data_IF_102412523642
#
_entry.id   IF_102412523642
#
_cell.length_a   1.000
_cell.length_b   1.000
_cell.length_c   1.000
_cell.angle_alpha   90.00
_cell.angle_beta   90.00
_cell.angle_gamma   90.00
#
_symmetry.space_group_name_H-M   'P 1'
#
loop_
_entity.id
_entity.type
_entity.pdbx_description
1 polymer ?
#
# COMPACT_ATOMS: atom_id res chain seq x y z
N UNK A 1 -58.75 27.64 24.41
CA UNK A 1 -59.07 26.48 23.57
C UNK A 1 -59.33 26.79 22.27
N UNK A 2 -58.50 26.26 20.93
CA UNK A 2 -58.77 26.46 19.66
C UNK A 2 -58.64 25.29 19.33
N UNK A 3 -59.75 24.09 19.27
CA UNK A 3 -59.31 22.93 18.45
C UNK A 3 -59.74 23.16 16.76
N UNK A 4 -58.64 23.68 16.24
CA UNK A 4 -58.62 23.44 14.76
C UNK A 4 -58.58 21.55 13.74
N UNK A 5 -59.94 21.73 13.24
CA UNK A 5 -60.51 20.05 12.76
C UNK A 5 -59.09 19.37 12.24
N UNK A 6 -59.12 18.07 12.60
CA UNK A 6 -58.38 17.40 11.89
C UNK A 6 -58.72 17.27 9.96
N UNK A 7 -59.44 18.04 9.53
CA UNK A 7 -59.71 18.00 8.64
C UNK A 7 -58.77 19.75 7.83
N UNK A 8 -58.88 21.01 8.63
CA UNK A 8 -58.48 22.34 8.74
C UNK A 8 -56.36 21.96 8.62
N UNK A 9 -56.31 20.95 9.09
CA UNK A 9 -54.87 20.66 9.85
C UNK A 9 -54.41 19.64 8.58
N UNK A 10 -55.13 19.14 7.83
CA UNK A 10 -54.65 18.30 6.22
C UNK A 10 -54.47 19.30 5.30
N UNK A 11 -55.42 20.50 4.89
CA UNK A 11 -55.81 21.02 3.99
C UNK A 11 -54.19 22.29 4.14
N UNK A 12 -54.17 22.38 5.45
CA UNK A 12 -52.79 23.41 6.32
C UNK A 12 -51.10 22.42 5.34
N UNK A 13 -50.95 21.47 5.34
CA UNK A 13 -49.98 20.16 5.10
C UNK A 13 -49.96 20.51 3.33
N UNK A 14 -51.57 20.50 2.84
CA UNK A 14 -50.92 20.25 1.10
C UNK A 14 -51.17 21.72 1.03
N UNK A 15 -51.30 22.82 1.49
CA UNK A 15 -51.43 23.86 0.87
C UNK A 15 -49.72 24.13 1.50
N UNK A 16 -49.15 24.39 2.25
CA UNK A 16 -47.22 24.36 2.79
C UNK A 16 -46.32 23.37 1.93
N UNK A 17 -47.27 22.02 1.35
CA UNK A 17 -46.32 21.49 0.36
C UNK A 17 -46.50 22.12 -1.33
N UNK A 18 -47.89 22.73 -1.73
CA UNK A 18 -47.60 23.66 -2.60
C UNK A 18 -47.14 24.54 -2.66
N UNK A 19 -46.28 25.19 -1.78
CA UNK A 19 -45.45 26.08 -1.43
C UNK A 19 -44.21 25.97 -1.03
N UNK A 20 -43.94 25.04 -0.77
CA UNK A 20 -42.52 23.70 -1.00
C UNK A 20 -42.24 23.43 -2.34
N UNK A 21 -43.08 23.45 -3.63
CA UNK A 21 -42.99 23.20 -4.72
C UNK A 21 -42.35 24.12 -5.21
N UNK A 22 -42.52 25.32 -5.17
CA UNK A 22 -41.97 26.50 -5.68
C UNK A 22 -40.46 26.58 -5.34
N UNK A 23 -39.92 26.01 -4.52
CA UNK A 23 -38.43 26.02 -4.22
C UNK A 23 -37.85 25.39 -5.24
N UNK A 24 -38.08 24.93 -5.99
CA UNK A 24 -37.32 24.05 -7.26
C UNK A 24 -35.99 23.10 -6.73
N UNK A 25 -36.67 22.39 -6.13
CA UNK A 25 -35.46 21.55 -4.94
C UNK A 25 -35.30 20.32 -5.69
N UNK A 26 -33.90 20.11 -5.42
CA UNK A 26 -33.74 18.76 -6.30
C UNK A 26 -34.39 17.14 -5.64
N UNK A 27 -34.57 17.08 -4.67
CA UNK A 27 -35.60 15.78 -3.62
C UNK A 27 -36.65 16.10 -4.84
N UNK A 28 -37.16 14.72 -4.96
CA UNK A 28 -38.33 14.79 -5.12
C UNK A 28 -39.66 15.59 -3.87
N UNK A 29 -40.51 16.33 -4.06
CA UNK A 29 -41.36 16.53 -3.19
C UNK A 29 -42.90 16.84 -3.97
N UNK A 30 -43.38 16.13 -4.13
CA UNK A 30 -44.75 15.82 -4.59
C UNK A 30 -45.76 15.30 -4.00
N UNK A 31 -45.48 14.48 -2.91
CA UNK A 31 -46.52 14.06 -1.97
C UNK A 31 -45.83 14.51 -0.50
N UNK A 32 -47.19 14.12 0.52
CA UNK A 32 -46.57 13.54 1.91
C UNK A 32 -44.81 13.24 2.30
N UNK A 33 -45.14 11.60 1.84
CA UNK A 33 -44.25 10.62 1.74
C UNK A 33 -42.98 11.61 1.27
N UNK A 34 -42.57 11.65 0.31
CA UNK A 34 -41.62 12.39 -0.55
C UNK A 34 -40.32 13.16 1.36
N UNK A 35 -41.56 14.12 2.18
CA UNK A 35 -41.17 14.83 2.45
C UNK A 35 -40.75 14.09 4.21
N UNK A 36 -41.19 13.09 4.46
CA UNK A 36 -40.91 12.58 5.73
C UNK A 36 -39.31 12.69 5.58
N UNK A 37 -38.57 11.80 4.87
CA UNK A 37 -37.04 12.26 4.58
C UNK A 37 -36.35 13.11 5.68
N UNK A 38 -36.83 13.99 5.65
CA UNK A 38 -36.20 15.25 6.02
C UNK A 38 -35.59 15.88 4.94
N UNK A 39 -35.46 15.39 3.69
CA UNK A 39 -34.19 15.87 2.94
C UNK A 39 -34.83 17.14 2.51
N UNK A 40 -35.78 17.10 2.16
CA UNK A 40 -36.45 18.38 1.01
C UNK A 40 -36.73 19.60 2.01
N UNK A 41 -37.30 18.99 3.36
CA UNK A 41 -36.78 20.06 4.50
C UNK A 41 -35.15 20.50 4.56
N UNK A 42 -34.31 20.34 4.61
CA UNK A 42 -33.48 20.91 4.69
C UNK A 42 -32.14 21.37 3.77
N UNK A 43 -33.17 20.93 2.58
CA UNK A 43 -32.84 21.99 1.26
C UNK A 43 -33.97 22.91 0.95
N UNK A 44 -34.75 23.14 1.25
CA UNK A 44 -35.49 24.04 1.83
C UNK A 44 -34.93 25.29 2.60
N UNK A 45 -35.12 24.86 3.79
CA UNK A 45 -34.14 25.89 4.79
C UNK A 45 -32.60 26.40 4.63
N UNK A 46 -31.46 25.53 3.51
CA UNK A 46 -30.59 25.87 3.02
C UNK A 46 -30.62 27.11 1.70
N UNK A 47 -32.17 26.93 1.24
CA UNK A 47 -32.41 28.46 0.14
C UNK A 47 -32.66 29.42 0.83
N UNK A 48 -33.48 29.38 2.19
CA UNK A 48 -34.40 30.46 3.20
C UNK A 48 -32.76 31.18 3.76
N UNK A 49 -32.05 30.56 4.04
CA UNK A 49 -30.84 31.16 4.57
C UNK A 49 -29.44 30.26 4.43
N UNK A 50 -28.82 30.14 3.32
CA UNK A 50 -27.68 29.68 3.14
C UNK A 50 -26.26 29.78 3.96
N UNK A 51 -26.42 30.67 4.77
CA UNK A 51 -25.77 31.62 5.44
C UNK A 51 -25.52 30.92 6.43
N UNK A 52 -26.70 30.63 7.51
CA UNK A 52 -26.76 29.78 8.47
C UNK A 52 -27.06 28.30 8.17
N UNK A 53 -28.04 27.76 7.43
CA UNK A 53 -27.66 26.38 6.64
C UNK A 53 -27.10 25.60 6.03
N UNK A 54 -25.74 26.28 6.50
CA UNK A 54 -24.15 25.56 5.30
C UNK A 54 -24.63 24.02 4.76
N UNK A 55 -23.22 24.00 4.10
CA UNK A 55 -23.01 22.67 3.50
C UNK A 55 -22.88 21.72 4.78
N UNK A 56 -22.00 21.67 5.41
CA UNK A 56 -21.49 21.20 6.56
C UNK A 56 -22.84 21.17 7.82
N UNK A 57 -23.85 21.76 7.11
CA UNK A 57 -25.51 21.23 8.51
C UNK A 57 -25.77 20.33 7.39
N UNK A 58 -26.30 20.52 6.21
CA UNK A 58 -26.93 19.38 5.28
C UNK A 58 -26.33 18.12 4.88
N UNK A 59 -24.92 18.06 4.86
CA UNK A 59 -24.35 17.07 4.83
C UNK A 59 -24.96 16.33 5.77
N UNK A 60 -24.96 16.78 7.44
CA UNK A 60 -25.60 15.61 8.82
C UNK A 60 -27.17 15.19 8.40
N UNK A 61 -27.94 15.25 7.10
CA UNK A 61 -28.96 14.88 6.84
C UNK A 61 -28.76 13.62 5.71
N UNK A 62 -29.09 12.10 6.16
CA UNK A 62 -28.75 11.35 5.40
C UNK A 62 -29.75 11.49 3.97
N UNK A 63 -29.16 11.17 2.44
CA UNK A 63 -30.88 11.06 1.51
C UNK A 63 -30.97 9.96 1.26
N UNK A 64 -30.33 8.80 1.19
CA UNK A 64 -30.60 7.34 1.11
C UNK A 64 -31.30 6.67 2.38
N UNK A 65 -32.00 7.29 2.64
CA UNK A 65 -33.33 6.96 4.23
C UNK A 65 -34.10 5.52 3.44
N UNK A 66 -35.33 5.64 2.20
CA UNK A 66 -35.84 4.45 2.16
C UNK A 66 -36.99 4.58 3.16
N UNK A 67 -37.38 3.51 3.40
CA UNK A 67 -38.52 2.93 4.40
C UNK A 67 -37.87 2.73 6.11
N UNK A 68 -36.30 2.88 5.87
CA UNK A 68 -36.35 3.39 7.34
C UNK A 68 -36.62 4.47 8.08
N UNK A 69 -37.70 4.14 8.93
CA UNK A 69 -38.31 5.20 9.76
C UNK A 69 -37.40 5.97 11.11
N UNK A 70 -36.36 5.18 11.61
CA UNK A 70 -35.82 5.35 12.38
C UNK A 70 -34.75 6.53 11.70
N UNK A 71 -34.35 6.11 10.73
CA UNK A 71 -33.28 7.32 10.01
C UNK A 71 -34.21 8.52 9.34
N UNK A 72 -35.02 8.32 8.86
CA UNK A 72 -36.30 9.57 8.76
C UNK A 72 -36.44 10.26 10.11
N UNK A 73 -37.00 9.88 11.47
CA UNK A 73 -36.57 10.10 12.40
C UNK A 73 -35.79 11.65 13.00
N UNK A 74 -34.28 10.56 12.50
CA UNK A 74 -32.93 11.13 12.65
C UNK A 74 -32.99 12.09 12.08
N UNK A 75 -33.06 12.38 10.74
CA UNK A 75 -33.18 13.62 10.23
C UNK A 75 -34.07 14.86 10.60
N UNK A 76 -34.94 14.40 10.49
CA UNK A 76 -36.24 15.18 11.24
C UNK A 76 -35.84 16.03 12.64
N UNK A 77 -35.45 15.09 13.28
CA UNK A 77 -34.68 15.44 14.58
C UNK A 77 -33.55 16.57 14.33
N UNK A 78 -32.98 16.90 13.30
CA UNK A 78 -31.76 17.85 13.19
C UNK A 78 -32.49 19.18 12.31
N UNK A 79 -33.38 18.73 11.45
CA UNK A 79 -34.24 19.57 11.00
C UNK A 79 -34.84 20.22 11.88
N UNK A 80 -35.73 19.90 12.77
CA UNK A 80 -37.03 20.55 13.80
C UNK A 80 -35.42 21.37 14.66
N UNK A 81 -34.61 20.69 15.11
CA UNK A 81 -33.96 21.62 15.69
C UNK A 81 -32.70 22.36 15.29
N UNK A 82 -32.47 22.45 13.83
CA UNK A 82 -31.61 23.61 13.24
C UNK A 82 -32.80 25.11 12.92
N UNK A 83 -33.92 24.70 12.77
CA UNK A 83 -34.95 25.89 12.84
C UNK A 83 -35.11 26.32 14.21
N UNK A 84 -35.93 25.96 15.09
CA UNK A 84 -36.13 26.14 16.84
C UNK A 84 -34.23 27.29 17.13
N UNK A 85 -32.89 26.37 16.28
CA UNK A 85 -31.75 27.55 17.26
C UNK A 85 -32.03 28.40 15.92
N UNK A 86 -32.28 28.73 14.87
CA UNK A 86 -32.46 29.76 13.67
C UNK A 86 -33.31 30.53 14.23
N UNK A 87 -34.29 30.62 14.64
CA UNK A 87 -35.38 30.98 15.30
C UNK A 87 -35.13 31.79 16.59
N UNK A 88 -34.06 31.00 17.30
CA UNK A 88 -33.56 32.07 18.53
C UNK A 88 -32.61 32.88 18.91
N UNK A 89 -31.57 32.31 17.99
CA UNK A 89 -30.59 32.61 17.47
C UNK A 89 -30.15 33.77 16.53
N UNK A 90 -31.20 33.73 15.26
CA UNK A 90 -31.30 34.46 13.97
C UNK A 90 -32.36 35.79 13.80
N UNK A 91 -33.07 35.11 13.80
CA UNK A 91 -34.52 35.53 14.23
C UNK A 91 -35.30 36.64 15.51
N UNK A 92 -34.30 35.97 16.67
CA UNK A 92 -34.83 36.38 17.91
C UNK A 92 -36.15 36.31 18.27
N UNK A 93 -36.87 35.30 17.78
CA UNK A 93 -38.18 35.49 17.53
C UNK A 93 -38.31 33.57 18.57
N UNK A 94 -38.86 33.90 19.94
CA UNK A 94 -39.55 32.68 20.80
C UNK A 94 -40.46 32.69 20.37
N UNK A 95 -40.85 31.44 19.71
CA UNK A 95 -41.70 30.58 19.54
C UNK A 95 -42.50 30.02 21.02
N UNK A 96 -43.23 31.19 21.33
CA UNK A 96 -44.30 31.19 22.68
C UNK A 96 -45.44 30.60 22.25
N UNK A 97 -46.35 29.75 23.07
CA UNK A 97 -47.99 28.91 22.40
C UNK A 97 -48.14 28.26 21.59
N UNK A 98 -47.06 28.33 20.61
CA UNK A 98 -46.93 26.98 19.28
C UNK A 98 -46.57 25.70 19.51
N UNK A 99 -47.65 25.27 18.99
CA UNK A 99 -47.17 23.20 19.28
C UNK A 99 -46.16 23.21 18.81
N UNK A 100 -45.05 22.41 19.07
CA UNK A 100 -43.85 21.62 18.02
C UNK A 100 -44.74 20.39 17.33
N UNK A 101 -44.02 20.07 16.38
CA UNK A 101 -44.48 18.88 15.42
C UNK A 101 -44.30 17.50 16.02
N UNK A 102 -44.87 16.76 16.22
CA UNK A 102 -43.99 15.27 16.86
C UNK A 102 -43.55 14.35 15.64
N UNK A 103 -42.50 14.50 15.30
CA UNK A 103 -41.37 13.89 14.49
C UNK A 103 -41.23 12.42 14.15
N UNK A 104 -41.99 11.60 15.72
CA UNK A 104 -42.32 10.15 15.49
C UNK A 104 -43.36 9.93 14.48
N UNK A 105 -44.58 10.72 14.85
CA UNK A 105 -45.53 10.78 13.96
C UNK A 105 -45.32 10.58 12.28
N UNK A 106 -44.48 11.84 12.28
CA UNK A 106 -43.92 12.19 10.87
C UNK A 106 -43.35 10.89 10.30
N UNK A 107 -42.08 10.50 11.15
CA UNK A 107 -41.26 9.58 11.08
C UNK A 107 -42.27 8.05 10.70
N UNK A 108 -43.03 7.64 11.82
CA UNK A 108 -43.47 6.26 11.24
C UNK A 108 -44.79 5.70 10.60
N UNK A 109 -45.50 7.27 10.46
CA UNK A 109 -47.49 6.90 10.04
C UNK A 109 -47.23 8.09 9.14
N UNK A 110 -46.25 8.93 8.55
CA UNK A 110 -46.07 10.17 7.55
C UNK A 110 -47.68 10.97 7.89
N UNK A 111 -47.67 11.24 9.28
CA UNK A 111 -48.90 12.02 9.67
C UNK A 111 -48.90 13.30 9.44
N UNK A 112 -49.29 14.11 7.81
CA UNK A 112 -50.05 15.00 7.24
C UNK A 112 -50.21 15.70 7.96
N UNK A 113 -51.12 16.05 9.12
CA UNK A 113 -51.05 16.97 10.28
C UNK A 113 -50.01 17.52 10.91
N UNK A 114 -49.17 16.38 11.53
CA UNK A 114 -47.99 17.15 12.34
C UNK A 114 -46.77 17.13 10.91
N UNK A 115 -46.48 16.66 9.85
CA UNK A 115 -46.15 17.47 9.01
C UNK A 115 -46.35 18.75 8.25
N UNK A 116 -47.58 19.23 8.71
CA UNK A 116 -48.11 20.58 8.16
C UNK A 116 -47.21 21.68 9.26
N UNK A 117 -47.40 21.03 10.71
CA UNK A 117 -46.60 21.93 11.48
C UNK A 117 -45.36 22.28 11.31
N UNK A 118 -44.65 21.14 10.75
CA UNK A 118 -42.90 21.01 10.42
C UNK A 118 -43.07 22.09 9.57
N UNK A 119 -43.71 22.08 8.49
CA UNK A 119 -43.35 22.82 6.95
C UNK A 119 -44.07 24.58 7.31
N UNK A 120 -45.53 24.70 8.15
CA UNK A 120 -45.23 26.24 9.21
C UNK A 120 -44.21 26.56 9.91
N UNK A 121 -43.40 26.09 10.55
CA UNK A 121 -42.13 26.51 11.17
C UNK A 121 -41.08 27.08 10.70
N UNK A 122 -41.20 26.23 8.56
CA UNK A 122 -40.16 26.68 7.37
C UNK A 122 -40.42 27.74 7.00
N UNK A 123 -42.19 27.94 6.66
CA UNK A 123 -42.91 28.91 6.73
C UNK A 123 -42.28 30.18 7.34
N UNK A 124 -42.26 30.21 8.77
CA UNK A 124 -42.07 31.44 9.60
C UNK A 124 -40.50 31.65 9.56
N UNK A 125 -39.63 30.66 9.03
CA UNK A 125 -38.61 30.82 9.07
C UNK A 125 -38.42 31.97 7.56
N UNK A 126 -38.70 31.48 7.00
CA UNK A 126 -38.72 32.02 5.66
C UNK A 126 -39.71 33.41 5.02
N UNK A 127 -40.63 34.02 5.84
CA UNK A 127 -41.38 35.34 5.57
C UNK A 127 -40.62 35.95 6.68
N UNK A 128 -39.84 35.79 8.03
CA UNK A 128 -38.73 36.16 8.52
C UNK A 128 -37.43 36.73 8.59
N UNK A 129 -36.89 35.94 7.59
CA UNK A 129 -35.39 36.00 7.26
C UNK A 129 -34.96 36.88 6.43
N UNK A 130 -33.68 37.61 6.23
CA UNK A 130 -33.24 38.66 5.47
C UNK A 130 -34.05 38.90 3.95
N UNK A 131 -33.88 37.58 3.00
CA UNK A 131 -34.75 37.48 2.36
C UNK A 131 -36.01 37.50 1.97
N UNK A 132 -36.87 37.75 3.18
CA UNK A 132 -38.45 37.45 3.23
C UNK A 132 -39.47 38.10 2.40
N UNK A 133 -38.85 39.15 1.52
CA UNK A 133 -39.38 39.87 0.29
C UNK A 133 -39.69 39.01 -0.62
N UNK A 134 -38.81 38.05 -1.21
CA UNK A 134 -38.87 37.26 -2.02
C UNK A 134 -39.94 35.50 -1.97
N UNK A 135 -39.68 35.41 -0.53
CA UNK A 135 -40.69 34.61 0.12
C UNK A 135 -41.89 34.98 -0.10
N UNK A 136 -42.43 36.27 0.58
CA UNK A 136 -43.59 36.64 0.46
C UNK A 136 -44.14 36.89 -0.80
N UNK A 137 -43.54 37.33 -1.88
CA UNK A 137 -43.89 37.46 -3.71
C UNK A 137 -43.86 36.63 -4.14
N UNK A 138 -43.54 35.37 -3.56
CA UNK A 138 -43.90 34.10 -4.00
C UNK A 138 -44.86 33.23 -3.47
N UNK A 139 -45.25 33.95 -2.16
CA UNK A 139 -46.91 33.66 -1.67
C UNK A 139 -47.78 33.82 -2.69
N UNK A 140 -47.42 35.45 -2.87
CA UNK A 140 -48.92 36.57 -3.58
C UNK A 140 -48.83 36.37 -4.98
N UNK A 141 -48.05 34.57 -5.74
CA UNK A 141 -48.00 34.23 -6.75
C UNK A 141 -48.69 32.97 -6.87
N UNK A 142 -49.51 32.30 -5.95
CA UNK A 142 -50.19 31.47 -5.47
C UNK A 142 -51.35 31.20 -5.97
N UNK A 143 -52.72 30.39 -5.68
CA UNK A 143 -53.75 30.23 -5.60
C UNK A 143 -54.09 30.87 -4.94
N UNK A 144 -55.20 31.90 -5.18
CA UNK A 144 -55.79 32.20 -3.79
C UNK A 144 -56.44 31.41 -2.13
N UNK A 145 -57.00 29.88 -2.35
CA UNK A 145 -57.08 29.06 -1.76
C UNK A 145 -55.86 29.18 -0.86
N UNK A 146 -54.79 28.77 -1.59
CA UNK A 146 -53.56 28.35 -0.82
C UNK A 146 -52.99 29.90 -0.06
N UNK A 147 -52.86 30.67 -0.59
CA UNK A 147 -52.58 31.88 0.38
C UNK A 147 -53.15 32.38 1.13
N UNK A 148 -54.81 32.29 1.43
CA UNK A 148 -55.45 32.37 2.57
C UNK A 148 -54.93 31.46 3.53
N UNK A 149 -54.56 30.25 3.85
CA UNK A 149 -54.07 29.00 4.28
C UNK A 149 -52.68 29.42 4.72
N UNK A 150 -51.84 30.11 4.14
CA UNK A 150 -50.62 30.36 4.30
C UNK A 150 -50.54 31.70 5.37
N UNK A 151 -51.31 32.71 4.88
CA UNK A 151 -52.06 33.91 5.83
C UNK A 151 -52.50 33.30 7.49
N UNK A 152 -53.15 32.55 7.44
CA UNK A 152 -53.93 32.28 8.26
C UNK A 152 -52.60 31.20 9.41
N UNK A 153 -51.91 30.70 9.02
CA UNK A 153 -50.89 29.60 8.95
C UNK A 153 -49.77 30.61 10.00
N UNK A 154 -49.58 31.95 8.81
CA UNK A 154 -48.82 33.06 9.54
C UNK A 154 -49.27 33.61 10.61
N UNK A 155 -50.67 34.11 10.95
CA UNK A 155 -51.54 34.60 11.90
C UNK A 155 -51.57 33.94 13.21
N UNK A 156 -51.88 32.83 13.11
CA UNK A 156 -52.03 31.86 14.30
C UNK A 156 -50.27 31.96 14.66
N UNK A 157 -49.37 32.26 14.15
CA UNK A 157 -47.91 32.34 14.66
C UNK A 157 -47.62 33.75 15.63
N UNK A 158 -48.60 34.61 15.19
CA UNK A 158 -48.66 36.41 15.59
C UNK A 158 -50.16 37.12 16.36
N UNK A 159 -51.00 35.95 16.67
CA UNK A 159 -52.09 36.98 17.36
C UNK A 159 -52.47 36.78 18.32
N UNK A 160 -53.11 37.95 18.70
CA UNK A 160 -54.17 37.84 20.56
C UNK A 160 -55.26 38.48 20.42
N UNK A 161 -56.80 37.99 20.82
CA UNK A 161 -57.69 38.30 21.51
C UNK A 161 -58.52 38.82 21.14
N UNK A 162 -60.66 38.98 21.48
CA UNK A 162 -61.67 39.94 20.92
C UNK A 162 -62.90 39.86 21.87
N UNK A 163 -63.93 40.40 22.39
CA UNK A 163 -64.93 40.22 22.60
C UNK A 163 -66.42 41.25 21.98
N UNK A 164 -67.74 41.07 22.48
CA UNK A 164 -68.91 40.97 22.29
C UNK A 164 -70.36 41.48 22.96
N UNK A 165 -71.21 42.09 22.92
CA UNK A 165 -72.72 41.94 23.18
C UNK A 165 -73.57 43.52 23.48
N UNK A 166 -74.38 43.70 23.78
CA UNK A 166 -76.09 43.52 22.84
C UNK A 166 -76.79 44.56 23.77
N UNK A 167 -78.33 44.19 23.55
CA UNK A 167 -79.10 45.27 24.18
C UNK A 167 -81.08 44.82 23.70
N UNK A 168 -81.40 45.54 24.75
CA UNK A 168 -82.98 45.36 25.18
C UNK A 168 -83.94 46.42 24.80
N UNK A 169 -85.51 46.01 24.46
CA UNK A 169 -86.77 46.82 24.80
C UNK A 169 -87.91 46.13 24.84
N UNK A 170 -89.26 46.14 25.07
CA UNK A 170 -89.91 46.94 26.36
C UNK A 170 -91.91 46.94 26.26
N UNK A 171 -92.19 47.52 27.58
CA UNK A 171 -93.78 48.45 27.07
C UNK A 171 -94.73 47.46 27.27
N UNK A 172 -96.25 47.98 27.86
CA UNK A 172 -97.44 47.61 27.93
C UNK A 172 -98.47 48.89 28.30
N UNK A 173 -98.93 49.38 27.95
CA UNK A 173 -99.50 50.40 26.75
C UNK A 173 -100.64 51.21 27.44
N UNK A 174 -101.62 51.51 27.91
CA UNK A 174 -102.85 52.00 28.35
C UNK A 174 -103.40 52.06 29.62
N UNK A 175 -103.14 51.55 30.77
CA UNK A 175 -102.91 51.91 32.25
C UNK A 175 -102.46 53.55 32.22
N UNK A 176 -101.69 53.61 31.25
CA UNK A 176 -100.55 55.05 30.74
C UNK A 176 -102.09 55.79 30.43
N UNK A 177 -103.39 55.77 29.76
CA UNK A 177 -103.66 56.66 28.70
C UNK A 177 -104.49 57.69 30.14
N UNK A 178 -104.83 57.19 31.19
CA UNK A 178 -105.41 58.10 32.04
C UNK A 178 -104.74 59.33 32.62
N UNK A 179 -103.80 58.03 33.18
CA UNK A 179 -102.53 58.41 33.87
C UNK A 179 -101.66 59.76 32.84
N UNK A 180 -101.46 59.88 31.63
CA UNK A 180 -101.61 60.45 30.33
C UNK A 180 -102.07 61.80 30.81
N UNK A 181 -103.72 62.15 30.73
CA UNK A 181 -104.15 63.61 30.63
C UNK A 181 -103.77 64.35 32.44
N UNK A 182 -102.85 63.83 32.97
CA UNK A 182 -102.69 64.34 34.65
C UNK A 182 -101.47 64.43 34.43
N UNK A 183 -100.74 63.25 34.26
CA UNK A 183 -99.20 63.61 33.58
C UNK A 183 -98.58 64.26 32.62
N UNK A 184 -99.69 64.94 31.68
CA UNK A 184 -99.72 65.71 30.08
C UNK A 184 -99.80 67.21 30.82
N UNK A 185 -100.54 67.73 32.35
CA UNK A 185 -100.42 68.53 32.52
C UNK A 185 -99.48 69.01 33.94
N UNK A 186 -98.91 67.68 34.81
CA UNK A 186 -98.00 67.98 34.98
C UNK A 186 -96.39 68.13 34.56
N UNK A 187 -96.92 67.20 33.07
CA UNK A 187 -95.75 67.64 32.29
C UNK A 187 -95.55 68.64 31.67
N UNK A 188 -96.70 69.31 31.08
CA UNK A 188 -96.58 70.86 31.13
C UNK A 188 -95.90 71.38 31.86
N UNK A 189 -96.22 71.22 32.83
CA UNK A 189 -95.70 72.24 34.45
C UNK A 189 -94.45 71.84 34.72
N UNK A 190 -93.85 70.13 34.51
CA UNK A 190 -92.45 70.20 34.17
C UNK A 190 -91.53 70.82 33.25
N UNK A 191 -91.87 70.50 32.12
CA UNK A 191 -92.28 71.00 30.68
C UNK A 191 -91.43 72.62 30.77
N UNK A 192 -92.19 74.02 31.44
CA UNK A 192 -92.53 74.67 31.62
C UNK A 192 -90.92 75.32 32.65
N UNK A 193 -91.08 74.52 33.77
CA UNK A 193 -89.71 74.11 34.36
C UNK A 193 -88.79 74.05 34.17
N UNK A 194 -88.54 72.81 32.90
CA UNK A 194 -87.35 72.35 32.31
C UNK A 194 -86.84 73.49 31.23
N UNK A 195 -87.78 73.87 30.77
CA UNK A 195 -88.10 75.00 29.63
C UNK A 195 -87.02 76.25 30.41
N UNK A 196 -87.40 76.40 31.49
CA UNK A 196 -86.56 77.60 32.21
C UNK A 196 -85.65 77.09 33.09
N UNK A 197 -85.03 76.01 33.41
CA UNK A 197 -83.99 75.71 33.89
C UNK A 197 -82.94 75.66 32.43
N UNK A 198 -83.59 74.99 31.70
CA UNK A 198 -82.94 74.91 30.48
C UNK A 198 -82.49 76.46 29.61
N UNK A 199 -83.00 77.43 29.54
CA UNK A 199 -83.21 78.87 29.42
C UNK A 199 -81.75 79.61 30.71
N UNK A 200 -82.15 79.04 31.86
CA UNK A 200 -80.80 79.71 32.84
C UNK A 200 -79.65 78.89 32.39
N UNK A 201 -79.79 77.78 32.11
CA UNK A 201 -78.54 77.02 31.81
C UNK A 201 -77.84 77.57 30.78
N UNK A 202 -78.13 78.00 29.42
CA UNK A 202 -77.82 78.01 28.02
C UNK A 202 -77.34 79.80 28.57
N UNK A 203 -78.23 80.88 29.51
CA UNK A 203 -77.68 82.19 30.17
C UNK A 203 -76.29 81.90 30.50
N UNK A 204 -76.58 80.58 31.76
CA UNK A 204 -75.01 80.41 32.08
C UNK A 204 -73.96 79.86 30.70
N UNK A 205 -74.29 79.23 30.10
CA UNK A 205 -73.26 78.53 29.21
C UNK A 205 -72.48 79.97 28.38
N UNK A 206 -73.83 80.83 27.77
CA UNK A 206 -73.47 82.33 27.09
C UNK A 206 -72.76 83.03 27.55
N UNK A 207 -72.58 83.19 29.07
CA UNK A 207 -71.84 83.91 30.31
C UNK A 207 -70.70 83.32 30.40
N UNK A 208 -70.41 81.93 30.83
CA UNK A 208 -69.39 81.53 30.64
C UNK A 208 -68.53 81.62 29.05
N UNK A 209 -69.10 81.24 28.01
CA UNK A 209 -68.64 81.20 27.09
C UNK A 209 -67.81 82.87 26.37
N UNK A 210 -68.33 84.04 26.78
CA UNK A 210 -67.90 85.28 26.88
C UNK A 210 -67.19 85.53 27.83
N UNK A 211 -66.69 84.69 29.16
CA UNK A 211 -65.92 85.20 29.54
C UNK A 211 -64.49 84.22 29.45
N UNK A 212 -64.55 82.83 28.56
CA UNK A 212 -63.36 82.00 27.50
C UNK A 212 -63.24 83.22 26.75
N UNK A 213 -64.15 83.35 25.50
CA UNK A 213 -63.87 84.19 24.49
C UNK A 213 -62.75 86.10 25.03
N UNK A 214 -63.14 86.22 26.14
CA UNK A 214 -62.12 87.22 26.85
C UNK A 214 -60.70 87.13 27.30
N UNK A 215 -60.41 86.02 27.92
CA UNK A 215 -59.36 85.56 28.03
C UNK A 215 -58.53 85.14 27.10
N UNK A 216 -59.32 84.28 26.10
CA UNK A 216 -58.26 83.69 24.55
C UNK A 216 -58.10 85.30 23.85
N UNK A 217 -58.72 86.47 24.06
CA UNK A 217 -58.62 87.79 23.35
C UNK A 217 -57.38 88.11 23.81
N UNK A 218 -56.98 88.11 25.51
CA UNK A 218 -55.74 88.38 26.31
C UNK A 218 -54.85 87.87 26.12
N UNK A 219 -55.11 86.46 25.89
CA UNK A 219 -53.63 85.54 25.72
C UNK A 219 -53.06 85.62 24.55
N UNK A 220 -54.20 86.39 23.54
CA UNK A 220 -53.56 86.14 21.88
C UNK A 220 -53.22 87.77 21.60
N UNK A 221 -53.09 88.85 22.77
CA UNK A 221 -52.26 90.17 22.79
C UNK A 221 -51.30 89.53 23.05
N UNK A 222 -51.22 89.04 23.85
CA UNK A 222 -49.71 88.59 25.22
C UNK A 222 -48.65 88.11 24.02
N UNK A 223 -49.47 87.15 23.22
CA UNK A 223 -48.67 86.35 22.26
C UNK A 223 -48.48 87.62 21.01
N UNK A 224 -49.07 88.59 20.61
CA UNK A 224 -48.93 88.94 19.71
C UNK A 224 -47.60 90.14 20.21
N UNK A 225 -47.16 90.57 21.49
CA UNK A 225 -46.52 91.49 21.92
C UNK A 225 -44.99 90.76 22.18
N UNK A 226 -45.18 89.22 22.34
CA UNK A 226 -44.01 88.80 22.56
C UNK A 226 -43.42 88.40 20.84
N UNK A 227 -44.03 88.17 20.15
CA UNK A 227 -43.36 87.83 18.94
C UNK A 227 -42.87 89.49 18.23
N UNK A 228 -43.49 90.59 18.36
CA UNK A 228 -42.73 91.79 18.09
C UNK A 228 -41.60 92.11 18.89
N UNK A 229 -41.26 91.47 20.66
CA UNK A 229 -39.99 90.97 21.06
C UNK A 229 -38.94 90.40 20.07
N UNK A 230 -39.52 89.36 19.33
CA UNK A 230 -38.56 88.51 18.88
C UNK A 230 -37.80 89.19 17.57
N UNK A 231 -38.60 89.93 17.01
CA UNK A 231 -38.11 90.69 15.63
C UNK A 231 -36.77 91.91 15.85
N UNK A 232 -36.62 92.10 17.27
CA UNK A 232 -35.53 93.11 17.88
C UNK A 232 -34.24 91.82 18.03
N UNK A 233 -34.12 90.70 17.42
CA UNK A 233 -32.83 89.92 16.91
C UNK A 233 -32.04 90.35 16.33
N UNK A 234 -32.89 90.79 15.27
CA UNK A 234 -31.96 91.25 14.04
C UNK A 234 -31.11 92.74 14.32
N UNK A 235 -30.51 93.37 15.16
CA UNK A 235 -30.10 94.21 15.81
C UNK A 235 -28.50 93.70 16.36
N UNK A 236 -27.60 93.41 15.33
CA UNK A 236 -26.18 93.07 16.06
C UNK A 236 -25.68 93.84 17.29
N UNK A 237 -26.23 95.07 17.26
CA UNK A 237 -25.55 95.44 18.66
C UNK A 237 -25.84 95.86 19.76
N UNK A 238 -27.34 94.54 19.77
CA UNK A 238 -27.84 94.39 20.87
C UNK A 238 -27.38 93.12 21.73
N UNK A 239 -27.02 93.66 23.22
CA UNK A 239 -26.45 92.50 23.62
C UNK A 239 -26.87 90.88 23.21
N UNK A 240 -28.37 90.46 23.26
CA UNK A 240 -28.65 89.21 22.37
C UNK A 240 -27.80 89.29 20.89
N UNK A 241 -27.85 90.24 20.26
CA UNK A 241 -27.38 89.71 18.52
C UNK A 241 -26.12 89.47 19.34
N UNK A 242 -24.96 90.57 20.08
CA UNK A 242 -23.41 89.52 19.85
C UNK A 242 -23.48 88.55 20.52
N UNK A 243 -24.15 87.97 21.76
CA UNK A 243 -24.59 86.76 22.38
C UNK A 243 -24.61 85.69 20.68
N UNK A 244 -25.33 85.56 20.35
CA UNK A 244 -25.88 84.91 19.19
C UNK A 244 -24.56 85.24 17.95
N UNK A 245 -23.63 86.05 17.67
CA UNK A 245 -22.64 85.55 16.60
C UNK A 245 -22.02 84.94 17.17
N UNK A 246 -21.57 85.75 18.64
CA UNK A 246 -20.34 84.81 19.15
C UNK A 246 -20.87 83.43 19.30
N UNK A 247 -22.05 83.03 19.57
CA UNK A 247 -21.94 81.32 19.54
C UNK A 247 -21.96 80.97 18.12
N UNK A 248 -22.54 82.00 17.15
CA UNK A 248 -22.28 80.96 15.39
C UNK A 248 -20.57 80.73 15.33
N UNK A 249 -19.60 81.99 15.74
CA UNK A 249 -18.26 81.60 15.48
C UNK A 249 -17.95 80.48 16.32
N UNK A 250 -18.61 80.40 17.08
CA UNK A 250 -18.45 78.89 17.98
C UNK A 250 -18.76 77.75 17.49
N UNK A 251 -19.82 77.56 17.28
CA UNK A 251 -20.46 76.84 16.14
C UNK A 251 -19.55 76.40 14.83
N UNK A 252 -19.12 77.30 14.08
CA UNK A 252 -18.27 77.53 13.03
C UNK A 252 -17.26 76.95 13.36
N UNK A 253 -16.44 77.05 14.55
CA UNK A 253 -15.34 76.22 14.75
C UNK A 253 -15.38 75.04 15.22
N UNK A 254 -16.19 74.56 15.83
CA UNK A 254 -16.41 73.33 16.24
C UNK A 254 -16.96 72.43 15.04
N UNK A 255 -17.15 73.38 13.79
CA UNK A 255 -17.70 72.31 12.53
C UNK A 255 -16.50 72.37 12.26
N UNK A 256 -15.67 73.26 12.30
CA UNK A 256 -14.33 73.03 11.51
C UNK A 256 -13.30 72.20 11.92
N UNK A 257 -13.33 71.81 13.22
CA UNK A 257 -12.49 70.77 13.99
C UNK A 257 -13.49 70.06 13.76
N UNK A 258 -14.64 69.06 14.20
CA UNK A 258 -15.15 68.20 13.60
C UNK A 258 -14.87 67.34 12.03
N UNK A 259 -14.83 68.69 11.38
CA UNK A 259 -14.59 68.13 9.76
C UNK A 259 -12.70 67.93 9.94
N UNK A 260 -12.18 68.21 10.62
CA UNK A 260 -10.82 67.88 10.30
C UNK A 260 -10.52 66.88 11.09
N UNK A 261 -11.42 66.42 12.14
CA UNK A 261 -11.36 64.97 13.08
C UNK A 261 -11.62 64.21 12.01
N UNK A 262 -12.41 63.93 11.21
CA UNK A 262 -13.13 63.27 10.75
C UNK A 262 -12.72 62.86 9.39
N UNK A 263 -11.54 63.65 8.82
CA UNK A 263 -10.66 63.25 7.69
C UNK A 263 -9.80 62.43 8.54
N UNK A 264 -8.94 63.46 9.76
CA UNK A 264 -8.07 62.56 10.08
C UNK A 264 -8.40 61.19 10.64
N UNK A 265 -9.60 60.86 10.92
CA UNK A 265 -10.11 59.76 11.46
C UNK A 265 -10.27 58.71 10.37
N UNK A 266 -10.41 58.68 9.17
CA UNK A 266 -10.79 57.96 7.89
C UNK A 266 -9.41 57.75 7.57
N UNK A 267 -7.96 59.07 7.35
CA UNK A 267 -6.75 58.60 6.96
C UNK A 267 -6.41 57.17 8.09
N UNK A 268 -6.62 57.47 9.29
CA UNK A 268 -5.65 56.22 10.59
C UNK A 268 -6.94 54.95 10.23
N UNK A 269 -7.91 55.18 9.64
CA UNK A 269 -8.75 53.95 9.39
C UNK A 269 -8.43 53.59 8.02
N UNK A 270 -7.77 54.31 7.19
CA UNK A 270 -7.12 53.44 5.70
C UNK A 270 -5.83 52.88 6.06
N UNK A 271 -4.93 53.39 6.68
CA UNK A 271 -3.57 53.44 7.53
C UNK A 271 -3.93 51.75 8.25
N UNK A 272 -5.08 51.58 9.53
CA UNK A 272 -5.12 50.32 9.70
C UNK A 272 -5.65 49.27 9.05
N UNK A 273 -6.74 49.41 8.14
CA UNK A 273 -6.85 48.70 6.71
C UNK A 273 -5.67 48.11 5.82
N UNK A 274 -4.34 49.02 5.91
CA UNK A 274 -3.38 48.79 4.53
C UNK A 274 -2.60 48.07 5.87
N UNK A 275 -1.60 48.09 7.04
CA UNK A 275 -1.28 47.08 8.49
C UNK A 275 -1.86 46.27 8.61
N UNK A 276 -3.26 45.77 8.28
CA UNK A 276 -3.93 45.29 8.50
C UNK A 276 -3.84 43.92 7.29
N UNK A 277 -3.91 44.56 5.94
CA UNK A 277 -3.54 43.46 5.11
C UNK A 277 -1.88 43.06 4.71
N UNK A 278 -0.79 44.02 5.06
CA UNK A 278 0.65 43.87 5.44
C UNK A 278 0.79 42.68 6.74
N UNK A 279 -0.65 42.72 7.43
CA UNK A 279 0.07 41.42 8.48
C UNK A 279 -0.80 40.29 8.19
N UNK A 280 -1.82 40.10 7.20
CA UNK A 280 -2.15 39.15 6.74
C UNK A 280 -0.87 38.61 5.78
N UNK A 281 -0.70 39.38 4.67
CA UNK A 281 0.40 39.06 3.81
C UNK A 281 2.19 38.50 4.28
N UNK A 282 2.34 38.83 5.99
CA UNK A 282 3.25 38.37 6.41
C UNK A 282 3.10 37.33 7.21
N UNK A 283 1.81 36.99 7.53
CA UNK A 283 1.57 35.93 7.87
C UNK A 283 1.15 34.39 7.00
N UNK A 284 0.93 35.00 5.99
CA UNK A 284 0.41 34.00 5.30
C UNK A 284 2.31 33.78 4.51
N UNK A 285 3.15 34.26 3.87
CA UNK A 285 4.47 34.09 4.03
C UNK A 285 5.09 33.28 4.96
N UNK A 286 4.67 33.73 6.35
CA UNK A 286 5.59 33.07 7.03
C UNK A 286 5.36 31.18 7.75
N UNK A 287 3.74 31.24 6.88
CA UNK A 287 3.28 30.18 7.18
C UNK A 287 3.66 29.02 6.04
N UNK A 288 4.05 29.74 4.89
CA UNK A 288 4.41 28.98 3.69
C UNK A 288 6.23 28.82 3.79
N UNK A 289 6.66 29.02 4.63
CA UNK A 289 7.83 29.18 4.99
C UNK A 289 7.88 27.64 6.10
N UNK A 290 7.20 27.95 6.67
CA UNK A 290 7.04 27.07 8.26
C UNK A 290 6.40 25.56 6.91
N UNK A 291 5.78 25.47 6.26
CA UNK A 291 5.77 24.73 5.62
C UNK A 291 7.13 23.88 4.82
N UNK A 292 7.56 24.73 4.16
CA UNK A 292 8.97 24.74 3.12
C UNK A 292 9.90 24.09 3.95
N UNK A 293 10.17 24.77 5.59
CA UNK A 293 10.92 24.11 6.43
C UNK A 293 10.38 22.52 7.14
N UNK A 294 9.33 22.37 7.51
CA UNK A 294 8.86 20.82 7.46
C UNK A 294 9.15 19.99 6.12
N UNK A 295 9.13 20.53 4.94
CA UNK A 295 9.10 19.25 4.03
C UNK A 295 11.07 19.47 3.59
N UNK A 296 11.70 20.26 4.11
CA UNK A 296 13.00 20.33 3.72
C UNK A 296 13.81 19.54 5.24
N UNK A 297 12.53 19.32 6.11
CA UNK A 297 13.31 18.22 7.42
C UNK A 297 12.64 17.05 6.75
N UNK A 298 11.36 16.79 6.13
CA UNK A 298 11.05 15.94 5.86
C UNK A 298 11.94 14.32 5.00
N UNK A 299 12.33 15.35 3.80
CA UNK A 299 13.13 15.17 2.72
C UNK A 299 15.00 14.62 3.33
N UNK A 300 15.09 15.31 4.18
CA UNK A 300 16.77 15.22 5.54
C UNK A 300 16.53 14.10 5.87
N UNK A 301 15.14 13.71 6.45
CA UNK A 301 14.85 12.39 7.49
C UNK A 301 14.58 11.37 6.07
N UNK A 302 14.25 11.50 4.82
CA UNK A 302 14.47 10.00 3.92
C UNK A 302 15.93 10.38 3.65
N UNK A 303 16.83 11.42 3.39
CA UNK A 303 18.11 11.16 3.18
C UNK A 303 19.01 10.17 3.63
N UNK A 304 18.40 10.52 5.23
CA UNK A 304 19.46 9.91 6.22
C UNK A 304 18.62 8.01 5.70
N UNK A 305 17.86 8.09 5.81
CA UNK A 305 16.74 6.46 5.46
C UNK A 305 17.94 6.11 4.16
N UNK A 306 17.76 6.56 3.43
CA UNK A 306 18.54 6.47 2.11
C UNK A 306 20.04 6.10 2.17
N UNK A 307 20.83 7.27 2.99
CA UNK A 307 21.99 6.83 3.39
C UNK A 307 22.51 5.39 4.26
N UNK A 308 21.94 5.03 5.18
CA UNK A 308 21.63 4.11 6.14
C UNK A 308 21.53 2.55 5.49
N UNK A 309 20.73 2.51 4.11
CA UNK A 309 20.35 1.45 3.42
C UNK A 309 21.67 1.39 2.18
N UNK A 310 22.05 2.39 1.60
CA UNK A 310 23.75 2.65 1.46
C UNK A 310 24.52 1.74 1.74
N UNK A 311 24.34 2.21 3.22
CA UNK A 311 25.66 1.63 4.21
C UNK A 311 25.57 0.41 4.00
N UNK A 312 24.46 0.20 3.99
CA UNK A 312 23.80 -1.48 3.86
C UNK A 312 24.27 -2.43 2.36
N UNK A 313 24.28 -2.09 1.20
CA UNK A 313 24.36 -2.38 0.61
C UNK A 313 26.29 -2.70 0.23
N UNK A 314 26.89 -1.52 0.80
CA UNK A 314 28.45 -1.71 0.64
C UNK A 314 29.02 -2.51 1.60
N UNK A 315 27.82 -2.96 2.50
CA UNK A 315 28.89 -4.45 3.42
C UNK A 315 28.36 -5.04 3.01
N UNK A 316 27.32 -5.32 2.07
CA UNK A 316 26.76 -6.50 1.45
C UNK A 316 27.61 -6.88 0.15
N UNK A 317 28.32 -5.78 -0.41
CA UNK A 317 28.97 -5.57 -1.63
C UNK A 317 30.85 -6.73 -1.06
N UNK A 318 31.11 -5.89 -0.20
CA UNK A 318 32.17 -6.20 0.59
C UNK A 318 31.78 -8.00 0.92
N UNK A 319 30.81 -8.25 1.32
CA UNK A 319 30.19 -9.85 1.56
C UNK A 319 30.76 -10.79 0.54
N UNK A 320 29.97 -10.03 -0.52
CA UNK A 320 30.01 -10.78 -1.54
C UNK A 320 31.20 -10.96 -2.19
N UNK A 321 32.03 -9.84 -2.51
CA UNK A 321 33.53 -10.30 -3.30
C UNK A 321 34.28 -11.25 -1.72
N UNK A 322 33.90 -11.20 -0.98
CA UNK A 322 34.74 -12.04 0.17
C UNK A 322 34.46 -13.59 -0.73
N UNK A 323 32.92 -13.90 -0.66
CA UNK A 323 32.51 -14.79 -1.06
C UNK A 323 32.64 -15.29 -2.67
N UNK A 324 32.83 -14.36 -3.31
CA UNK A 324 33.74 -14.52 -5.09
C UNK A 324 35.30 -15.42 -5.14
N UNK A 325 36.00 -14.60 -3.94
CA UNK A 325 37.06 -15.06 -3.70
C UNK A 325 37.42 -16.28 -2.92
N UNK A 326 36.42 -16.79 -1.85
CA UNK A 326 36.46 -18.23 -1.45
C UNK A 326 36.14 -19.33 -2.73
N UNK A 327 35.22 -19.08 -3.51
CA UNK A 327 34.61 -19.47 -4.93
C UNK A 327 35.76 -19.54 -5.96
N UNK A 328 36.76 -18.84 -5.95
CA UNK A 328 38.24 -19.27 -6.71
C UNK A 328 38.65 -19.91 -6.34
N UNK A 329 39.15 -19.67 -5.19
CA UNK A 329 40.12 -20.40 -4.22
C UNK A 329 39.45 -22.26 -4.16
N UNK A 330 38.63 -21.78 -4.18
CA UNK A 330 38.06 -23.58 -4.46
C UNK A 330 38.15 -23.92 -5.57
N UNK A 331 38.07 -23.10 -6.42
CA UNK A 331 37.76 -23.62 -8.30
C UNK A 331 39.35 -24.15 -8.01
N UNK A 332 40.58 -23.49 -8.00
CA UNK A 332 41.69 -23.49 -7.66
C UNK A 332 42.22 -25.03 -6.50
N UNK A 333 41.67 -25.12 -5.43
CA UNK A 333 41.46 -26.27 -5.07
C UNK A 333 41.29 -27.23 -5.61
N UNK A 334 40.25 -27.78 -6.60
CA UNK A 334 39.42 -28.53 -7.66
C UNK A 334 40.08 -28.44 -8.60
N UNK A 335 41.11 -27.65 -8.84
CA UNK A 335 41.98 -28.28 -10.00
C UNK A 335 43.11 -28.23 -9.54
N UNK A 336 43.77 -28.25 -8.07
CA UNK A 336 44.65 -28.91 -7.78
C UNK A 336 44.71 -30.27 -7.17
N UNK A 337 43.42 -30.32 -6.89
CA UNK A 337 42.42 -32.36 -6.70
C UNK A 337 43.05 -33.09 -7.92
N UNK A 338 42.56 -32.59 -8.87
CA UNK A 338 42.49 -33.15 -9.98
C UNK A 338 43.98 -33.56 -10.73
N UNK A 339 44.74 -32.58 -10.81
CA UNK A 339 46.35 -32.72 -11.09
C UNK A 339 46.51 -33.83 -10.67
N UNK A 340 46.44 -33.83 -8.74
CA UNK A 340 46.88 -35.17 -7.48
C UNK A 340 46.53 -36.68 -8.34
N UNK A 341 44.95 -36.51 -8.77
CA UNK A 341 44.11 -37.76 -9.17
C UNK A 341 44.81 -38.10 -10.77
N UNK A 342 45.07 -37.15 -11.12
CA UNK A 342 46.11 -37.19 -12.73
C UNK A 342 47.47 -38.04 -12.62
N UNK A 343 47.99 -37.43 -11.55
CA UNK A 343 49.62 -37.98 -10.95
C UNK A 343 49.32 -39.13 -10.57
N UNK A 344 48.93 -39.71 -9.34
CA UNK A 344 48.82 -40.65 -8.72
C UNK A 344 47.81 -42.10 -9.67
N UNK A 345 46.90 -41.74 -10.95
CA UNK A 345 46.90 -42.73 -12.04
C UNK A 345 47.67 -42.87 -12.85
N UNK A 346 49.18 -41.93 -12.95
CA UNK A 346 50.05 -42.21 -13.83
C UNK A 346 50.86 -42.96 -12.37
N UNK A 347 51.21 -42.99 -11.61
CA UNK A 347 52.50 -43.15 -10.87
C UNK A 347 51.49 -44.99 -10.73
N UNK A 348 50.55 -45.24 -10.58
CA UNK A 348 49.79 -46.90 -10.31
C UNK A 348 50.08 -47.09 -11.96
N UNK A 349 49.80 -46.87 -12.98
CA UNK A 349 49.94 -46.95 -14.46
C UNK A 349 51.49 -47.47 -14.68
N UNK A 350 52.41 -46.91 -14.19
CA UNK A 350 53.78 -46.89 -13.87
C UNK A 350 54.16 -47.95 -13.30
N UNK A 351 53.63 -48.16 -12.11
CA UNK A 351 54.05 -49.26 -10.76
C UNK A 351 53.60 -50.68 -11.72
N UNK A 352 52.43 -50.91 -12.18
CA UNK A 352 51.81 -52.46 -13.09
C UNK A 352 52.72 -52.03 -13.72
N UNK A 353 53.02 -50.78 -14.78
CA UNK A 353 54.68 -51.61 -16.20
C UNK A 353 55.50 -52.27 -15.41
N UNK A 354 55.93 -51.54 -14.08
CA UNK A 354 57.24 -52.27 -13.50
C UNK A 354 56.92 -53.65 -13.17
N UNK A 355 55.96 -53.86 -12.51
CA UNK A 355 55.71 -55.58 -11.94
C UNK A 355 55.44 -55.85 -13.10
N UNK A 356 54.79 -55.85 -13.88
CA UNK A 356 55.15 -56.57 -15.53
C UNK A 356 56.50 -57.00 -15.99
N UNK A 357 58.08 -55.91 -16.09
CA UNK A 357 58.77 -55.86 -16.32
C UNK A 357 59.31 -57.11 -15.03
N UNK A 358 59.06 -56.42 -13.84
CA UNK A 358 59.66 -57.62 -12.90
C UNK A 358 58.92 -59.16 -13.25
N UNK A 359 58.30 -59.44 -13.24
CA UNK A 359 57.05 -60.51 -13.79
C UNK A 359 58.43 -61.38 -15.49
N UNK A 360 58.47 -60.57 -15.85
CA UNK A 360 58.87 -60.63 -17.27
C UNK A 360 60.43 -60.73 -17.27
N UNK A 361 61.07 -60.56 -16.61
CA UNK A 361 62.17 -60.44 -15.64
C UNK A 361 63.01 -62.20 -15.11
N UNK A 362 61.66 -62.28 -14.33
CA UNK A 362 61.61 -63.69 -13.17
C UNK A 362 61.25 -64.77 -14.39
N UNK A 363 60.75 -64.54 -15.29
CA UNK A 363 60.46 -65.51 -15.93
C UNK A 363 61.76 -65.96 -16.95
N UNK A 364 62.30 -64.71 -17.16
CA UNK A 364 63.79 -65.27 -18.05
C UNK A 364 64.88 -65.67 -17.32
N UNK A 365 64.75 -64.99 -15.92
CA UNK A 365 65.92 -65.71 -14.59
C UNK A 365 65.43 -66.97 -14.48
N UNK A 366 64.02 -67.88 -14.34
CA UNK A 366 63.71 -68.93 -14.28
C UNK A 366 64.29 -70.02 -15.29
N UNK A 367 63.91 -69.37 -17.02
CA UNK A 367 64.22 -69.73 -18.06
C UNK A 367 65.98 -70.12 -17.90
N UNK A 368 67.00 -69.59 -17.92
CA UNK A 368 68.44 -69.19 -17.45
C UNK A 368 68.74 -69.90 -16.31
N UNK A 369 68.03 -70.28 -15.60
CA UNK A 369 68.64 -71.18 -14.42
C UNK A 369 68.04 -72.85 -14.81
N UNK A 370 66.89 -73.20 -15.04
CA UNK A 370 66.76 -74.18 -16.04
C UNK A 370 67.78 -74.93 -17.18
N UNK A 371 68.47 -73.60 -18.25
CA UNK A 371 69.29 -73.72 -19.34
C UNK A 371 70.80 -73.91 -18.61
N UNK A 372 71.08 -73.54 -17.37
CA UNK A 372 71.98 -73.30 -16.83
C UNK A 372 72.17 -74.73 -16.02
N UNK A 373 71.34 -75.78 -15.63
CA UNK A 373 71.03 -76.94 -14.60
C UNK A 373 71.32 -77.93 -16.00
N UNK A 374 70.70 -77.99 -17.52
CA UNK A 374 71.21 -78.41 -18.48
C UNK A 374 73.12 -78.33 -18.97
N UNK A 375 73.16 -77.38 -19.21
CA UNK A 375 74.62 -77.38 -18.93
C UNK A 375 75.20 -77.58 -18.17
N UNK A 376 74.93 -78.04 -16.74
CA UNK A 376 75.92 -78.58 -15.87
C UNK A 376 75.35 -80.06 -16.17
N UNK A 377 74.52 -80.51 -16.45
CA UNK A 377 73.94 -81.98 -16.65
C UNK A 377 75.11 -82.57 -18.04
N UNK A 378 74.65 -81.81 -18.88
CA UNK A 378 75.92 -81.61 -20.05
C UNK A 378 77.23 -82.11 -19.97
N UNK A 379 77.95 -81.21 -19.14
CA UNK A 379 78.90 -81.19 -18.19
C UNK A 379 79.48 -82.48 -17.69
N UNK A 380 78.44 -82.97 -16.35
CA UNK A 380 78.50 -84.10 -16.20
C UNK A 380 78.66 -85.05 -17.10
N UNK A 381 77.78 -85.87 -18.08
CA UNK A 381 78.08 -86.58 -19.30
C UNK A 381 79.00 -86.41 -19.99
N UNK A 382 79.33 -85.56 -20.34
CA UNK A 382 80.76 -84.77 -20.94
C UNK A 382 81.92 -85.59 -20.12
N UNK A 383 82.13 -85.27 -19.07
CA UNK A 383 83.16 -85.58 -17.66
C UNK A 383 82.88 -87.39 -17.93
N UNK A 384 81.45 -88.30 -17.88
CA UNK A 384 81.32 -89.26 -17.80
C UNK A 384 81.75 -90.11 -19.43
N UNK A 385 81.82 -89.10 -20.51
CA UNK A 385 82.40 -90.07 -21.63
C UNK A 385 83.47 -89.48 -21.73
N UNK A 386 84.03 -88.61 -21.29
CA UNK A 386 85.71 -88.76 -21.40
C UNK A 386 86.40 -89.96 -20.46
N UNK A 387 85.89 -90.01 -19.25
CA UNK A 387 86.68 -90.81 -18.05
C UNK A 387 86.19 -92.38 -18.46
N UNK A 388 85.17 -92.35 -19.50
CA UNK A 388 85.23 -94.25 -20.49
C UNK A 388 85.80 -94.08 -21.36
N UNK A 389 86.24 -93.12 -22.19
CA UNK A 389 87.18 -92.84 -23.04
C UNK A 389 88.79 -93.19 -22.96
N UNK A 390 88.81 -92.20 -21.83
CA UNK A 390 90.25 -92.71 -20.83
C UNK A 390 90.76 -94.03 -20.25
N UNK A 391 89.74 -94.76 -20.03
CA UNK A 391 89.27 -96.16 -19.68
C UNK A 391 89.64 -97.34 -21.22
N UNK A 392 88.76 -96.79 -22.02
CA UNK A 392 88.62 -97.55 -23.43
C UNK A 392 90.62 -97.45 -23.72
N UNK A 393 91.11 -95.79 -23.85
CA UNK A 393 91.93 -96.05 -24.36
C UNK A 393 93.44 -96.78 -23.50
N UNK A 394 93.56 -96.49 -21.91
CA UNK A 394 93.78 -97.53 -21.67
C UNK A 394 93.94 -98.78 -21.57
N UNK A 395 92.73 -99.64 -21.21
CA UNK A 395 92.27 -101.01 -22.29
C UNK A 395 93.06 -101.26 -23.46
N UNK A 396 92.65 -100.34 -24.65
CA UNK A 396 93.53 -100.39 -25.64
C UNK A 396 95.02 -100.06 -25.90
N UNK A 397 95.80 -99.38 -24.94
CA UNK A 397 96.86 -99.11 -24.61
C UNK A 397 97.84 -100.90 -24.05
N UNK A 398 96.79 -101.07 -22.98
CA UNK A 398 97.40 -102.69 -22.36
C UNK A 398 97.30 -103.78 -23.58
N UNK A 399 96.24 -103.60 -24.34
CA UNK A 399 96.26 -104.57 -25.40
C UNK A 399 97.45 -104.73 -26.48
N UNK A 400 97.28 -103.64 -26.72
CA UNK A 400 98.75 -103.67 -27.73
C UNK A 400 99.92 -103.53 -27.68
N UNK A 401 99.92 -103.17 -25.88
CA UNK A 401 101.52 -103.78 -25.50
C UNK A 401 101.14 -105.71 -25.39
N UNK A 402 100.05 -105.93 -25.38
CA UNK A 402 100.29 -107.49 -25.16
C UNK A 402 100.37 -108.47 -26.47
N UNK A 403 100.01 -107.23 -27.54
CA UNK A 403 99.96 -107.83 -28.64
C UNK A 403 101.60 -107.35 -29.53
N UNK A 404 102.06 -106.68 -28.90
CA UNK A 404 103.21 -106.04 -29.05
C UNK A 404 104.22 -107.27 -28.38
N UNK A 405 103.99 -107.11 -27.06
CA UNK A 405 104.63 -108.58 -26.29
C UNK A 405 104.51 -110.38 -26.95
N UNK A 406 103.50 -110.55 -27.66
CA UNK A 406 103.38 -111.93 -28.47
C UNK A 406 103.97 -111.72 -29.82
N UNK A 407 103.98 -110.33 -30.33
CA UNK A 407 104.64 -110.58 -31.34
C UNK A 407 106.05 -110.78 -31.67
N UNK A 408 106.58 -109.87 -30.13
CA UNK A 408 108.09 -110.28 -30.15
C UNK A 408 108.37 -111.58 -29.72
N UNK A 409 107.57 -112.05 -29.26
CA UNK A 409 107.44 -113.71 -28.50
C UNK A 409 107.56 -114.29 -29.67
N UNK A 410 106.40 -114.25 -30.91
CA UNK A 410 106.52 -115.02 -32.37
C UNK A 410 107.57 -114.91 -32.76
N UNK A 411 108.24 -113.26 -33.01
CA UNK A 411 109.67 -113.22 -33.34
C UNK A 411 110.42 -113.91 -32.70
N UNK A 412 110.83 -113.69 -32.08
CA UNK A 412 111.67 -114.66 -31.01
C UNK A 412 111.88 -116.04 -31.16
N UNK A 413 110.56 -116.88 -31.20
CA UNK A 413 110.59 -118.19 -31.67
C UNK A 413 110.62 -118.27 -32.99
N UNK A 414 110.27 -117.16 -33.77
CA UNK A 414 110.62 -117.49 -35.50
C UNK A 414 112.32 -117.56 -35.12
N UNK A 415 113.35 -116.61 -35.03
CA UNK A 415 114.39 -116.87 -34.92
C UNK A 415 115.22 -118.02 -34.04
N UNK A 416 114.42 -118.61 -33.26
CA UNK A 416 115.02 -119.58 -32.49
C UNK A 416 114.48 -121.22 -33.64
N UNK A 417 113.65 -121.06 -34.29
CA UNK A 417 113.30 -121.66 -35.15
C UNK A 417 114.38 -121.89 -36.38
N UNK A 418 114.76 -120.35 -36.53
CA UNK A 418 115.48 -120.56 -38.13
C UNK A 418 117.04 -120.43 -37.80
N UNK A 419 117.26 -120.16 -36.55
CA UNK A 419 118.69 -121.10 -36.13
C UNK A 419 118.69 -122.34 -35.63
N UNK A 420 117.57 -122.91 -35.43
CA UNK A 420 117.41 -124.16 -35.13
C UNK A 420 117.14 -124.91 -36.69
N UNK A 421 116.57 -124.24 -37.83
CA UNK A 421 117.17 -124.69 -39.10
C UNK A 421 118.33 -124.76 -39.59
N UNK A 422 119.21 -123.54 -39.40
CA UNK A 422 120.59 -123.19 -39.94
C UNK A 422 120.97 -124.51 -39.82
N UNK A 423 121.29 -125.06 -37.74
CA UNK A 423 122.13 -125.79 -37.48
C UNK A 423 121.51 -127.49 -37.76
N UNK A 424 120.38 -127.39 -38.29
CA UNK A 424 120.28 -128.66 -38.83
C UNK A 424 120.75 -128.55 -40.73
N UNK A 425 120.64 -127.65 -41.49
CA UNK A 425 121.68 -127.48 -42.53
C UNK A 425 123.17 -127.83 -42.47
N UNK A 426 123.52 -127.49 -41.15
CA UNK A 426 125.26 -127.20 -40.74
C UNK A 426 125.45 -129.13 -40.39
N UNK A 427 124.13 -129.49 -39.73
CA UNK A 427 124.27 -130.96 -39.52
C UNK A 427 124.08 -131.96 -41.35
N UNK A 428 123.44 -131.58 -42.35
CA UNK A 428 123.29 -131.84 -43.35
C UNK A 428 124.55 -131.92 -44.19
N UNK A 429 125.06 -130.76 -44.00
CA UNK A 429 126.48 -130.01 -45.00
C UNK A 429 127.61 -131.67 -43.77
N UNK A 430 127.82 -131.46 -42.74
CA UNK A 430 128.56 -132.78 -41.82
C UNK A 430 128.15 -133.91 -42.93
N UNK A 431 126.88 -134.14 -42.87
CA UNK A 431 126.71 -135.48 -43.24
C UNK A 431 127.20 -135.81 -44.67
N UNK A 432 126.58 -134.49 -45.58
CA UNK A 432 127.33 -134.48 -47.13
C UNK A 432 129.04 -134.98 -47.35
N UNK A 433 129.76 -134.63 -46.29
CA UNK A 433 130.89 -134.85 -46.20
C UNK A 433 131.34 -136.02 -45.89
N UNK A 434 130.26 -137.10 -45.69
CA UNK A 434 130.86 -138.56 -45.06
C UNK A 434 130.49 -139.54 -45.62
N UNK A 435 130.35 -139.00 -47.14
CA UNK A 435 129.49 -140.03 -48.36
C UNK A 435 130.65 -139.83 -49.39
N UNK A 436 131.92 -140.23 -49.44
CA UNK A 436 132.25 -140.07 -50.74
C UNK A 436 133.42 -140.79 -50.98
N UNK A 437 133.12 -142.39 -50.18
CA UNK A 437 133.25 -143.87 -50.56
C UNK A 437 132.41 -144.56 -50.70
N UNK A 438 132.35 -145.34 -52.15
CA UNK A 438 131.30 -146.76 -52.38
C UNK A 438 129.82 -146.46 -53.06
N UNK A 439 129.81 -145.75 -53.90
CA UNK A 439 128.98 -145.84 -55.45
C UNK A 439 128.49 -147.19 -55.68
N UNK A 440 127.39 -147.50 -55.52
CA UNK A 440 126.16 -146.86 -56.65
C UNK A 440 124.63 -147.97 -57.19
N UNK A 441 124.05 -148.14 -58.17
CA UNK A 441 122.92 -146.82 -58.35
C UNK A 441 121.53 -147.35 -58.27
N UNK A 442 120.63 -146.45 -57.63
CA UNK A 442 119.39 -146.64 -57.90
C UNK A 442 118.49 -145.54 -58.97
N UNK A 443 117.20 -146.35 -59.80
CA UNK A 443 116.48 -144.81 -60.59
C UNK A 443 115.03 -144.75 -59.77
N UNK A 444 114.78 -143.74 -60.30
CA UNK A 444 113.32 -143.71 -60.61
C UNK A 444 111.94 -143.56 -59.63
N UNK A 445 111.75 -142.26 -59.36
CA UNK A 445 110.40 -141.67 -59.41
C UNK A 445 110.08 -140.68 -58.17
N UNK A 446 109.72 -139.55 -58.36
CA UNK A 446 108.86 -138.45 -57.82
C UNK A 446 109.02 -137.09 -58.74
N UNK A 447 108.94 -136.03 -59.01
CA UNK A 447 109.09 -134.93 -59.57
C UNK A 447 108.47 -133.86 -58.58
N UNK A 448 109.02 -132.79 -57.91
CA UNK A 448 109.21 -131.61 -58.20
C UNK A 448 108.20 -130.43 -58.51
N UNK A 449 108.27 -129.21 -58.07
CA UNK A 449 107.55 -128.26 -58.40
C UNK A 449 107.12 -127.51 -56.45
N UNK A 450 108.09 -126.49 -56.00
CA UNK A 450 108.28 -125.61 -56.19
C UNK A 450 107.57 -124.14 -55.88
N UNK A 451 107.90 -123.25 -54.44
CA UNK A 451 107.95 -121.92 -54.52
C UNK A 451 106.15 -121.44 -53.48
N UNK A 452 107.00 -120.63 -52.48
CA UNK A 452 107.15 -119.14 -52.13
C UNK A 452 105.69 -118.33 -52.19
N UNK A 453 105.52 -117.65 -51.02
CA UNK A 453 105.24 -116.22 -50.26
C UNK A 453 104.13 -115.37 -51.13
N UNK A 454 103.33 -115.02 -50.61
CA UNK A 454 103.25 -114.05 -49.09
C UNK A 454 101.90 -113.70 -49.09
N UNK A 455 101.27 -113.54 -47.83
CA UNK A 455 101.22 -112.54 -46.59
C UNK A 455 99.73 -111.26 -47.02
N UNK A 456 100.21 -110.33 -45.93
CA UNK A 456 98.87 -109.37 -45.76
C UNK A 456 97.07 -110.18 -45.55
N UNK A 457 96.91 -109.91 -44.32
CA UNK A 457 96.43 -109.03 -43.56
C UNK A 457 95.64 -107.47 -43.92
N UNK A 458 94.29 -107.42 -43.58
CA UNK A 458 94.05 -106.48 -42.76
C UNK A 458 92.11 -106.83 -42.00
N UNK A 459 92.15 -106.55 -40.73
CA UNK A 459 90.60 -106.67 -40.29
C UNK A 459 89.55 -105.74 -40.24
N UNK A 460 88.34 -106.63 -40.06
CA UNK A 460 87.18 -105.82 -40.52
C UNK A 460 86.66 -104.91 -39.57
N UNK A 461 85.98 -104.01 -40.12
CA UNK A 461 84.73 -102.81 -38.81
C UNK A 461 83.57 -103.53 -39.07
N UNK A 462 82.88 -103.44 -38.07
CA UNK A 462 81.90 -103.61 -37.17
C UNK A 462 80.85 -102.82 -36.50
N UNK A 463 79.44 -102.80 -36.45
CA UNK A 463 78.67 -102.09 -35.47
C UNK A 463 78.34 -100.41 -35.52
N UNK A 464 77.01 -99.93 -34.94
CA UNK A 464 75.57 -100.98 -34.91
C UNK A 464 75.14 -100.00 -33.90
N UNK A 465 73.64 -99.60 -33.61
CA UNK A 465 72.53 -99.16 -33.15
C UNK A 465 72.91 -97.67 -32.71
#
# INVERSE_FOLDING_TARGET
MSTLDSVDRVELCDSLLTWIQTFGLEAPCKTVEDLTSGVVMAQALQKIDIVYFTDNWISRIKPEVGDNWRLKISNLKKVLKGILDYNQEVLQQQINDFTLPDINLIGEHADAAELGRMLQLILGCAVNCEQKQEYIQTIMMLEESVQHVVMTAIQELMSKECPVMGGSDSYADMDRQLKRTVEDLNEALATKEEIAQRCHELDMQVAALQEERGSLLAENQILMERLNQSDSIEDLNSPVGRRHLQLQTQLEHVQEETFRLEVAKDDYRIRCEELGKELTELRGQNEELTSLADEAQSLKDEMDVLRHSSDKVSKLEVMVESYKKKLEDLGDLRRQVKLLEEKNTLYMQNTVSLEEEVRKANTTRGQLESYKRQVVELQNKLSEESKKTDKMEFEYKRLKEKVDSLQKEKDRMRSERDSLKETIEELRCVKAQKEQLSTGMVPLGNNEGSDSLAEEIITPEIRYD
#
